data_IF_621300736563
#
_entry.id   IF_621300736563
#
_cell.length_a   1.000
_cell.length_b   1.000
_cell.length_c   1.000
_cell.angle_alpha   90.00
_cell.angle_beta   90.00
_cell.angle_gamma   90.00
#
_symmetry.space_group_name_H-M   'P 1'
#
loop_
_entity.id
_entity.type
_entity.pdbx_description
1 polymer ?
#
# COMPACT_ATOMS: atom_id res chain seq x y z
N UNK A 1 12.21 9.58 -17.89
CA UNK A 1 10.93 10.12 -17.41
C UNK A 1 9.71 9.65 -16.32
N UNK A 2 9.90 7.63 -16.17
CA UNK A 2 8.61 7.15 -15.69
C UNK A 2 9.85 6.97 -14.71
N UNK A 3 10.97 6.75 -14.12
CA UNK A 3 11.51 7.00 -12.38
C UNK A 3 11.14 8.37 -11.73
N UNK A 4 11.53 9.56 -12.40
CA UNK A 4 10.57 10.53 -11.70
C UNK A 4 9.08 11.02 -11.49
N UNK A 5 8.48 10.07 -12.57
CA UNK A 5 6.66 10.32 -11.99
C UNK A 5 6.76 9.49 -11.24
N UNK A 6 7.21 7.83 -10.68
CA UNK A 6 7.39 7.00 -9.99
C UNK A 6 8.10 7.70 -8.45
N UNK A 7 9.25 8.43 -8.33
CA UNK A 7 9.42 9.26 -6.89
C UNK A 7 8.31 10.00 -6.73
N UNK A 8 8.49 10.63 -7.70
CA UNK A 8 7.13 11.64 -7.33
C UNK A 8 6.22 11.20 -6.85
N UNK A 9 5.27 9.85 -7.10
CA UNK A 9 3.84 9.43 -6.51
C UNK A 9 4.16 8.76 -5.31
N UNK A 10 5.48 8.34 -5.53
CA UNK A 10 5.87 7.56 -4.19
C UNK A 10 5.75 8.81 -2.99
N UNK A 11 6.42 9.65 -3.21
CA UNK A 11 6.67 11.08 -2.32
C UNK A 11 5.33 11.68 -2.10
N UNK A 12 4.16 11.66 -2.89
CA UNK A 12 2.91 11.67 -3.06
C UNK A 12 2.20 11.45 -1.68
N UNK A 13 2.10 10.10 -1.74
CA UNK A 13 1.61 9.06 -1.18
C UNK A 13 2.24 9.23 0.43
N UNK A 14 3.70 9.56 0.50
CA UNK A 14 4.44 9.79 1.66
C UNK A 14 4.20 11.05 2.07
N UNK A 15 4.06 11.99 1.47
CA UNK A 15 3.22 13.47 1.97
C UNK A 15 1.64 13.48 2.14
N UNK A 16 0.72 12.37 1.88
CA UNK A 16 -0.52 12.34 2.52
C UNK A 16 -0.11 11.70 3.80
N UNK A 17 0.67 10.67 3.73
CA UNK A 17 0.95 10.11 4.90
C UNK A 17 0.96 10.95 6.38
N UNK A 18 2.34 11.97 6.32
CA UNK A 18 2.23 13.53 7.02
C UNK A 18 1.34 13.78 6.90
N UNK A 19 0.52 14.33 6.44
CA UNK A 19 -0.41 15.22 6.09
C UNK A 19 -2.06 14.38 7.24
N UNK A 20 -2.04 13.25 7.32
CA UNK A 20 -3.05 12.74 8.18
C UNK A 20 -2.23 13.14 9.88
N UNK A 21 -1.15 12.94 9.93
CA UNK A 21 -0.65 13.45 11.44
C UNK A 21 -0.23 14.52 11.67
N UNK A 22 0.27 15.34 10.88
CA UNK A 22 0.54 16.75 11.17
C UNK A 22 -0.72 17.67 9.94
N UNK A 23 -1.81 18.23 10.86
CA UNK A 23 -2.22 19.24 9.98
C UNK A 23 -1.67 20.39 9.64
N UNK A 24 -1.09 21.07 10.13
CA UNK A 24 0.34 22.08 9.91
C UNK A 24 0.40 21.74 8.58
N UNK A 25 0.78 20.35 8.07
CA UNK A 25 1.56 20.09 6.94
C UNK A 25 0.44 20.12 5.34
N UNK A 26 -0.92 19.67 6.01
CA UNK A 26 -1.86 20.06 4.88
C UNK A 26 -1.82 20.87 3.63
N UNK A 27 -1.56 21.68 3.82
CA UNK A 27 -1.26 23.42 2.66
C UNK A 27 -0.55 22.74 1.91
N UNK A 28 0.78 22.19 2.58
CA UNK A 28 2.02 22.38 1.53
C UNK A 28 1.54 20.92 1.05
N UNK A 29 1.45 19.86 1.70
CA UNK A 29 1.33 18.86 0.94
C UNK A 29 0.24 18.75 -0.31
N UNK A 30 -0.82 19.88 -0.02
CA UNK A 30 -2.06 19.33 -1.43
C UNK A 30 -1.18 20.05 -2.70
N UNK A 31 -0.37 21.20 -2.01
CA UNK A 31 0.40 21.53 -2.95
C UNK A 31 1.14 20.54 -4.22
N UNK A 32 1.69 20.11 -3.02
CA UNK A 32 3.11 18.68 -3.56
C UNK A 32 2.01 17.73 -4.61
N UNK A 33 0.54 17.66 -3.97
CA UNK A 33 -0.17 16.55 -4.58
C UNK A 33 -0.87 17.40 -6.02
N UNK A 34 -1.09 18.49 -6.11
CA UNK A 34 -1.69 19.34 -7.27
C UNK A 34 -0.40 19.47 -8.42
N UNK A 35 0.96 18.87 -8.31
CA UNK A 35 1.86 19.43 -8.39
C UNK A 35 2.60 17.99 -9.17
N UNK A 36 2.37 16.87 -8.21
CA UNK A 36 2.45 15.47 -9.12
C UNK A 36 0.89 14.83 -9.53
N UNK A 37 -0.20 15.77 -9.70
CA UNK A 37 -1.31 15.51 -10.26
C UNK A 37 -1.10 16.03 -11.71
N UNK A 38 -0.50 17.08 -11.72
CA UNK A 38 -0.07 17.95 -12.99
C UNK A 38 0.99 17.30 -13.87
N UNK A 39 2.20 16.93 -13.14
CA UNK A 39 3.24 15.78 -14.02
C UNK A 39 2.28 14.71 -14.33
N UNK A 40 1.52 13.65 -13.71
CA UNK A 40 1.25 12.37 -14.11
C UNK A 40 -0.30 13.13 -15.48
N UNK A 41 -0.76 13.98 -15.28
CA UNK A 41 -1.27 14.43 -16.34
C UNK A 41 -0.83 15.14 -17.29
N UNK A 42 0.25 15.64 -17.38
CA UNK A 42 1.12 15.98 -18.67
C UNK A 42 1.75 14.48 -19.01
N UNK A 43 2.43 14.16 -18.38
CA UNK A 43 2.23 12.20 -18.76
C UNK A 43 1.43 11.64 -19.73
N UNK A 44 0.49 12.01 -19.06
CA UNK A 44 -0.59 11.16 -19.66
C UNK A 44 -1.03 11.78 -21.27
N UNK A 45 -0.62 13.11 -21.15
CA UNK A 45 -1.16 13.70 -22.34
C UNK A 45 -0.09 13.34 -23.35
N UNK A 46 0.96 13.69 -22.97
CA UNK A 46 2.36 13.28 -23.77
C UNK A 46 2.53 11.73 -24.42
N UNK A 47 1.58 11.22 -23.44
CA UNK A 47 1.83 9.34 -23.74
C UNK A 47 0.52 9.06 -24.72
N UNK A 48 -0.30 10.18 -25.01
CA UNK A 48 -1.54 9.54 -25.02
C UNK A 48 -1.89 9.06 -26.85
N UNK A 49 -0.88 8.71 -27.43
CA UNK A 49 -0.87 8.34 -28.88
C UNK A 49 -0.60 6.96 -28.80
N UNK A 50 0.50 6.57 -27.96
CA UNK A 50 1.18 4.69 -28.15
C UNK A 50 0.53 4.25 -26.96
N UNK A 51 -0.07 2.46 -27.16
CA UNK A 51 -0.52 1.85 -26.25
C UNK A 51 0.20 1.57 -25.58
N UNK A 52 0.37 0.76 -24.17
CA UNK A 52 1.23 0.56 -23.70
C UNK A 52 0.66 -1.09 -23.18
N UNK A 53 2.26 -1.50 -22.94
CA UNK A 53 2.01 -3.54 -22.00
C UNK A 53 2.68 -3.30 -20.81
N UNK A 54 1.97 -4.06 -19.86
CA UNK A 54 2.38 -4.07 -18.81
C UNK A 54 2.12 -5.86 -18.04
N UNK A 55 3.02 -6.99 -18.27
CA UNK A 55 3.30 -7.83 -18.03
C UNK A 55 3.04 -8.26 -16.00
N UNK A 56 1.98 -8.34 -15.85
CA UNK A 56 1.98 -8.72 -14.27
C UNK A 56 2.52 -9.91 -13.87
N UNK A 57 2.91 -9.97 -12.72
CA UNK A 57 3.92 -11.58 -12.55
C UNK A 57 4.16 -11.53 -10.76
N UNK A 58 3.83 -12.85 -10.35
CA UNK A 58 4.00 -13.14 -9.06
C UNK A 58 5.61 -13.28 -8.95
N UNK A 59 6.55 -12.83 -7.98
CA UNK A 59 7.17 -13.41 -7.58
C UNK A 59 7.09 -14.66 -6.44
N UNK A 60 7.33 -15.81 -6.18
CA UNK A 60 7.89 -16.45 -5.46
C UNK A 60 9.18 -17.26 -4.69
N UNK A 61 9.60 -17.14 -3.56
CA UNK A 61 10.96 -17.80 -2.93
C UNK A 61 10.43 -19.29 -3.74
N UNK A 62 11.16 -19.85 -4.33
CA UNK A 62 11.45 -21.37 -4.86
C UNK A 62 12.07 -22.26 -4.49
N UNK A 63 12.21 -23.46 -4.05
CA UNK A 63 13.28 -24.22 -3.99
C UNK A 63 13.93 -25.05 -5.13
N UNK A 64 14.94 -24.89 -5.25
CA UNK A 64 15.48 -25.58 -6.85
C UNK A 64 16.83 -26.29 -6.10
N UNK A 65 16.92 -27.40 -5.94
CA UNK A 65 17.39 -28.18 -5.18
C UNK A 65 17.27 -27.82 -3.61
N UNK A 66 19.05 -27.21 -3.01
CA UNK A 66 19.10 -27.28 -1.86
C UNK A 66 18.81 -25.32 -1.92
N UNK A 67 18.83 -24.96 -2.79
CA UNK A 67 18.99 -23.46 -3.09
C UNK A 67 17.57 -22.71 -3.15
N UNK A 68 17.80 -21.51 -2.21
CA UNK A 68 16.25 -20.86 -2.43
C UNK A 68 16.07 -19.42 -3.45
N UNK A 69 15.51 -19.83 -4.60
CA UNK A 69 15.58 -19.12 -6.02
C UNK A 69 14.59 -18.15 -6.04
N UNK A 70 14.48 -16.76 -5.89
CA UNK A 70 13.69 -16.10 -6.66
C UNK A 70 13.18 -16.24 -7.96
N UNK A 71 11.89 -17.22 -8.51
CA UNK A 71 10.98 -16.96 -9.46
C UNK A 71 10.04 -15.96 -9.86
N UNK A 72 9.95 -15.61 -11.09
CA UNK A 72 8.98 -14.85 -12.05
C UNK A 72 7.78 -15.85 -12.50
N UNK A 73 6.71 -15.39 -11.66
CA UNK A 73 5.36 -16.22 -12.73
C UNK A 73 4.37 -15.34 -13.46
N UNK A 74 4.81 -15.10 -14.65
CA UNK A 74 3.97 -14.54 -15.26
C UNK A 74 1.92 -14.54 -14.89
N UNK A 75 0.93 -13.52 -14.63
CA UNK A 75 -0.26 -13.85 -14.61
C UNK A 75 -0.83 -13.45 -15.70
N UNK A 76 -1.07 -12.50 -16.01
CA UNK A 76 -1.40 -11.39 -17.36
C UNK A 76 -0.30 -10.40 -17.92
N UNK A 77 -0.98 -10.29 -18.96
CA UNK A 77 -0.05 -9.01 -19.83
C UNK A 77 -1.42 -8.08 -20.32
N UNK A 78 -1.66 -6.70 -19.81
CA UNK A 78 -2.24 -6.12 -19.76
C UNK A 78 -2.09 -5.24 -20.84
N UNK A 79 -3.25 -4.48 -21.52
CA UNK A 79 -2.76 -3.49 -23.21
C UNK A 79 -3.24 -2.82 -22.54
N UNK A 80 -3.46 -1.09 -22.42
CA UNK A 80 -3.74 -0.64 -22.44
C UNK A 80 -3.65 1.68 -22.96
N UNK A 81 -4.51 2.48 -23.31
CA UNK A 81 -3.48 3.60 -23.86
C UNK A 81 -2.98 3.92 -22.63
N UNK A 82 -1.91 4.41 -23.53
CA UNK A 82 -1.02 5.14 -22.80
C UNK A 82 -0.93 6.24 -21.73
N UNK A 83 -2.18 6.78 -22.52
CA UNK A 83 -2.80 8.35 -21.38
C UNK A 83 -3.25 7.62 -19.72
N UNK A 84 -4.09 6.79 -19.99
CA UNK A 84 -4.91 5.87 -18.49
C UNK A 84 -4.31 5.75 -16.84
N UNK A 85 -3.23 5.37 -17.51
CA UNK A 85 -2.55 5.08 -16.32
C UNK A 85 -2.25 6.49 -15.38
N UNK A 86 -1.91 7.41 -16.41
CA UNK A 86 -1.59 8.93 -16.12
C UNK A 86 -3.09 9.40 -15.27
N UNK A 87 -3.86 9.68 -16.30
CA UNK A 87 -5.36 9.83 -15.78
C UNK A 87 -5.61 9.45 -14.28
N UNK A 88 -5.29 8.17 -14.03
CA UNK A 88 -5.80 7.43 -12.70
C UNK A 88 -4.95 8.09 -11.36
N UNK A 89 -3.32 8.25 -11.98
CA UNK A 89 -2.85 8.80 -11.30
C UNK A 89 -2.78 10.23 -10.42
N UNK A 90 -3.32 11.31 -11.53
CA UNK A 90 -3.38 12.02 -11.69
C UNK A 90 -5.33 12.69 -10.75
N UNK A 91 -6.04 11.93 -10.88
CA UNK A 91 -7.13 11.31 -10.65
C UNK A 91 -6.84 11.07 -8.52
N UNK A 92 -6.19 10.51 -8.46
CA UNK A 92 -5.66 10.16 -7.31
C UNK A 92 -5.00 11.10 -6.08
N UNK A 93 -3.98 11.85 -6.80
CA UNK A 93 -3.44 12.87 -6.33
C UNK A 93 -4.39 13.87 -6.45
N UNK A 94 -5.42 14.41 -6.95
CA UNK A 94 -6.13 15.34 -7.12
C UNK A 94 -7.19 15.17 -5.78
N UNK A 95 -8.01 14.08 -5.46
CA UNK A 95 -8.82 13.92 -4.95
C UNK A 95 -8.11 13.82 -3.25
N UNK A 96 -7.15 13.53 -3.48
CA UNK A 96 -6.38 13.44 -1.84
C UNK A 96 -5.97 15.12 -1.46
N UNK A 97 -5.64 15.81 -2.74
CA UNK A 97 -5.04 17.30 -2.58
C UNK A 97 -6.76 17.95 -1.96
N UNK A 98 -7.28 17.80 -2.68
CA UNK A 98 -8.85 18.39 -2.20
C UNK A 98 -9.40 17.74 -0.95
N UNK A 99 -9.59 16.94 -0.31
CA UNK A 99 -9.05 16.10 1.16
C UNK A 99 -8.26 16.73 1.70
N UNK A 100 -6.91 17.36 1.63
CA UNK A 100 -5.52 17.98 2.66
C UNK A 100 -6.47 19.44 2.89
N UNK A 101 -6.65 20.10 1.17
CA UNK A 101 -7.35 21.42 1.45
C UNK A 101 -8.87 21.68 2.53
N UNK A 102 -9.72 20.69 2.30
CA UNK A 102 -11.36 20.95 2.79
C UNK A 102 -10.63 20.37 4.28
N UNK A 103 -9.72 19.60 5.15
CA UNK A 103 -9.09 19.38 6.31
C UNK A 103 -8.40 20.54 6.42
N UNK A 104 -8.53 22.14 6.06
CA UNK A 104 -7.82 23.00 6.52
C UNK A 104 -8.18 23.55 7.49
N UNK A 105 -7.54 23.80 8.96
CA UNK A 105 -7.79 24.01 9.97
C UNK A 105 -8.52 23.51 10.88
N UNK A 106 -8.89 22.47 10.09
CA UNK A 106 -8.98 20.81 11.07
C UNK A 106 -8.53 20.40 12.45
N UNK A 107 -8.64 19.91 13.28
CA UNK A 107 -8.28 19.35 14.24
C UNK A 107 -6.97 17.81 13.51
N UNK A 108 -6.58 17.11 14.23
CA UNK A 108 -5.67 16.17 13.58
C UNK A 108 -7.73 15.42 13.04
N UNK A 109 -7.36 14.92 11.68
CA UNK A 109 -8.87 14.07 11.48
C UNK A 109 -8.85 12.91 12.36
N UNK A 110 -10.13 12.65 12.76
CA UNK A 110 -10.67 11.85 13.16
C UNK A 110 -9.43 10.33 13.11
N UNK A 111 -9.20 10.26 14.35
CA UNK A 111 -7.89 9.46 14.44
C UNK A 111 -7.23 8.49 13.60
N UNK A 112 -8.18 7.76 13.19
CA UNK A 112 -7.44 6.69 12.04
C UNK A 112 -8.47 6.81 11.14
N UNK A 113 -9.15 7.50 10.84
CA UNK A 113 -10.28 7.57 9.32
C UNK A 113 -9.33 7.99 8.10
N UNK A 114 -8.29 8.95 8.10
CA UNK A 114 -7.02 8.93 6.92
C UNK A 114 -6.22 8.51 6.53
N UNK A 115 -5.74 7.52 7.53
CA UNK A 115 -4.62 7.09 7.37
C UNK A 115 -5.24 5.59 6.52
N UNK A 116 -6.15 5.26 6.97
CA UNK A 116 -7.26 4.04 6.78
C UNK A 116 -7.86 3.93 5.32
N UNK A 117 -8.44 5.21 4.75
CA UNK A 117 -8.56 5.57 3.59
C UNK A 117 -7.70 5.38 2.67
N UNK A 118 -6.52 5.87 3.51
CA UNK A 118 -5.14 5.84 2.09
C UNK A 118 -5.14 4.30 2.15
N UNK A 119 -5.14 3.12 2.89
CA UNK A 119 -4.83 2.49 2.62
C UNK A 119 -5.68 1.49 1.66
N UNK A 120 -6.83 2.00 1.85
CA UNK A 120 -8.07 1.55 1.01
C UNK A 120 -7.69 2.12 -0.39
N UNK A 121 -7.79 3.42 -0.22
CA UNK A 121 -7.99 3.91 -1.97
C UNK A 121 -6.40 4.02 -2.45
N UNK A 122 -5.18 3.70 -1.80
CA UNK A 122 -3.93 3.53 -2.66
C UNK A 122 -3.99 1.89 -3.05
N UNK A 123 -4.16 1.02 -2.42
CA UNK A 123 -4.04 -0.10 -2.69
C UNK A 123 -4.96 -0.48 -3.87
N UNK A 124 -7.09 0.07 -3.83
CA UNK A 124 -7.49 -0.13 -5.00
C UNK A 124 -6.85 1.53 -6.53
N UNK A 125 -6.33 2.23 -6.15
CA UNK A 125 -5.35 2.96 -7.13
C UNK A 125 -4.32 2.05 -7.61
N UNK A 126 -3.62 1.07 -6.92
CA UNK A 126 -2.63 0.41 -7.49
C UNK A 126 -2.99 -0.97 -8.25
N UNK A 127 -4.19 -1.25 -8.17
CA UNK A 127 -4.86 -2.21 -8.96
C UNK A 127 -5.28 -1.45 -9.91
N UNK A 128 -6.07 -0.52 -10.01
CA UNK A 128 -6.17 -0.16 -11.44
C UNK A 128 -5.17 0.43 -12.29
N UNK A 129 -3.82 0.90 -11.70
CA UNK A 129 -2.78 1.30 -12.74
C UNK A 129 -2.27 0.26 -13.17
N UNK A 130 -2.41 -0.91 -12.64
CA UNK A 130 -2.10 -2.87 -13.48
C UNK A 130 -2.90 -2.45 -14.77
N UNK A 131 -4.29 -1.95 -14.43
CA UNK A 131 -5.17 -2.47 -15.18
C UNK A 131 -4.63 -1.43 -16.62
N UNK A 132 -4.42 0.16 -16.31
CA UNK A 132 -4.40 1.03 -16.98
C UNK A 132 -2.31 0.85 -17.65
N UNK A 133 -1.84 -0.40 -17.39
CA UNK A 133 -0.78 -0.44 -18.23
C UNK A 133 0.18 0.10 -17.51
N UNK A 134 0.21 0.69 -16.25
CA UNK A 134 0.99 1.64 -15.53
C UNK A 134 2.68 1.56 -15.85
N UNK A 135 3.74 2.40 -16.29
CA UNK A 135 4.85 1.70 -15.58
C UNK A 135 5.41 1.18 -14.37
N UNK A 136 6.09 0.00 -14.78
CA UNK A 136 6.44 -0.96 -13.61
C UNK A 136 7.12 -0.28 -12.35
N UNK A 137 7.99 0.64 -13.24
CA UNK A 137 9.05 1.74 -11.90
C UNK A 137 8.17 2.12 -11.22
N UNK A 138 6.68 2.48 -11.21
CA UNK A 138 5.30 3.28 -10.68
C UNK A 138 4.80 1.97 -9.28
N UNK A 139 4.24 0.79 -10.21
CA UNK A 139 3.75 -0.16 -9.47
C UNK A 139 5.12 -0.68 -8.66
N UNK A 140 6.43 -1.18 -8.67
CA UNK A 140 6.94 -1.70 -7.89
C UNK A 140 8.36 -1.42 -7.82
N UNK A 141 8.46 0.08 -7.50
CA UNK A 141 9.66 0.76 -7.02
C UNK A 141 10.02 0.01 -5.58
N UNK A 142 11.48 -0.46 -6.17
CA UNK A 142 12.57 -1.43 -5.27
C UNK A 142 11.53 -2.72 -4.70
N UNK A 143 10.36 -3.26 -5.86
CA UNK A 143 10.39 -4.47 -5.76
C UNK A 143 9.32 -4.47 -4.91
N UNK A 144 8.89 -3.13 -4.00
CA UNK A 144 7.96 -3.39 -2.72
C UNK A 144 6.03 -2.90 -3.16
N UNK A 145 5.88 -3.57 -4.54
CA UNK A 145 4.67 -3.16 -4.76
C UNK A 145 3.57 -2.71 -3.66
N UNK A 146 2.91 -4.16 -3.07
CA UNK A 146 1.48 -3.33 -2.39
C UNK A 146 1.84 -2.70 -0.95
N UNK A 147 3.18 -2.78 -0.71
CA UNK A 147 4.02 -2.23 0.52
C UNK A 147 4.01 -0.81 0.29
N UNK A 148 4.76 0.04 -0.97
CA UNK A 148 4.29 1.26 -1.20
C UNK A 148 3.32 2.28 -0.83
N UNK A 149 2.17 1.65 -0.71
CA UNK A 149 0.87 2.28 -0.17
C UNK A 149 0.83 2.21 1.62
N UNK A 150 0.96 1.14 1.69
CA UNK A 150 0.87 0.42 3.06
C UNK A 150 1.35 0.94 4.03
N UNK A 151 2.48 0.56 3.82
CA UNK A 151 3.79 1.32 4.68
C UNK A 151 3.47 2.87 5.22
N UNK A 152 3.87 3.63 4.44
CA UNK A 152 3.26 5.05 4.73
C UNK A 152 1.88 5.36 5.33
N UNK A 153 0.90 4.55 5.08
CA UNK A 153 -0.65 4.42 5.79
C UNK A 153 -0.38 4.12 6.90
N UNK A 154 0.35 2.24 7.00
CA UNK A 154 0.12 1.91 8.92
C UNK A 154 1.50 3.30 9.46
N UNK A 155 2.50 3.05 8.82
CA UNK A 155 3.35 4.81 10.05
C UNK A 155 2.32 5.41 10.23
N UNK A 156 1.77 5.77 9.59
CA UNK A 156 1.03 7.40 9.97
C UNK A 156 0.31 7.12 10.88
N UNK A 157 -0.85 5.93 11.09
CA UNK A 157 -1.72 5.33 12.18
C UNK A 157 -0.84 4.92 13.25
N UNK A 158 -0.11 4.30 13.27
CA UNK A 158 1.24 4.22 14.42
C UNK A 158 1.87 5.35 15.40
N UNK A 159 1.84 6.20 14.28
CA UNK A 159 2.54 7.81 14.91
C UNK A 159 1.33 8.48 15.91
N UNK A 160 0.10 7.90 15.15
CA UNK A 160 -1.12 8.72 16.00
C UNK A 160 -1.70 7.88 16.97
N UNK A 161 -1.53 6.65 17.42
CA UNK A 161 -1.29 5.81 18.31
C UNK A 161 -0.55 6.16 19.26
N UNK A 162 0.84 6.30 19.16
CA UNK A 162 1.94 6.81 20.31
C UNK A 162 1.50 7.79 21.07
N UNK A 163 0.15 8.26 20.91
CA UNK A 163 0.02 9.64 21.46
C UNK A 163 -0.57 9.52 23.29
N UNK A 164 0.00 10.60 23.67
CA UNK A 164 0.22 10.12 25.71
C UNK A 164 -0.87 8.90 26.25
N UNK A 165 -2.46 8.57 25.42
CA UNK A 165 -2.91 8.34 26.76
C UNK A 165 -2.97 7.15 26.90
N UNK A 166 -2.58 5.66 26.25
CA UNK A 166 -2.48 4.86 26.30
C UNK A 166 -1.52 4.02 27.79
N UNK A 167 -1.68 2.96 28.18
CA UNK A 167 -0.29 1.87 28.51
C UNK A 167 0.43 1.33 27.51
N UNK A 168 1.44 1.08 27.82
CA UNK A 168 2.19 -0.17 27.08
C UNK A 168 1.40 -1.15 26.21
N UNK A 169 1.03 -1.58 26.89
CA UNK A 169 0.04 -3.39 26.18
C UNK A 169 -0.83 -2.76 25.53
N UNK A 170 -1.77 -1.62 26.21
CA UNK A 170 -2.79 -1.57 25.25
C UNK A 170 -2.17 -0.61 23.47
N UNK A 171 -0.89 0.22 23.89
CA UNK A 171 -0.37 0.31 22.22
C UNK A 171 -0.31 -0.35 21.60
N UNK A 172 0.91 -1.84 22.07
CA UNK A 172 1.01 -3.10 21.16
C UNK A 172 0.00 -3.63 20.32
N UNK A 173 -1.56 -3.61 21.24
CA UNK A 173 -2.48 -4.18 21.25
C UNK A 173 -3.18 -3.40 19.99
N UNK A 174 -3.83 -2.41 20.78
CA UNK A 174 -4.23 -1.63 19.31
C UNK A 174 -2.70 -1.25 17.84
N UNK A 175 -1.43 -1.53 18.03
CA UNK A 175 -1.14 -2.04 17.05
C UNK A 175 -0.96 -2.49 16.00
N UNK A 176 -1.11 -4.57 16.81
CA UNK A 176 -1.28 -4.84 15.92
C UNK A 176 -3.08 -5.32 15.43
N UNK A 177 -4.03 -4.66 15.91
CA UNK A 177 -5.20 -4.42 15.35
C UNK A 177 -5.15 -3.42 14.50
N UNK A 178 -4.66 -2.75 14.42
CA UNK A 178 -4.14 -1.47 13.49
C UNK A 178 -3.47 -2.29 12.24
N UNK A 179 -2.52 -2.79 12.25
CA UNK A 179 -1.70 -2.93 11.51
C UNK A 179 -2.51 -4.10 10.26
N UNK A 180 -3.49 -4.75 11.01
CA UNK A 180 -4.13 -6.19 10.73
C UNK A 180 -5.40 -5.27 9.75
N UNK A 181 -6.19 -4.18 10.20
CA UNK A 181 -7.01 -3.33 9.78
C UNK A 181 -6.65 -2.41 8.68
N UNK A 182 -5.18 -1.84 8.18
CA UNK A 182 -4.47 -1.45 6.84
C UNK A 182 -4.21 -2.46 6.62
N UNK A 183 -4.55 -3.73 6.13
CA UNK A 183 -4.10 -5.19 5.62
C UNK A 183 -5.45 -5.43 4.67
N UNK A 184 -6.53 -5.21 5.59
CA UNK A 184 -7.58 -5.58 4.86
C UNK A 184 -7.72 -5.58 3.52
N UNK A 185 -7.50 -3.78 3.33
CA UNK A 185 -8.06 -3.71 1.67
C UNK A 185 -7.30 -4.60 0.69
N UNK A 186 -5.55 -4.84 0.75
CA UNK A 186 -4.85 -6.31 0.15
C UNK A 186 -5.53 -7.75 0.35
N UNK A 187 -6.39 -7.89 1.69
CA UNK A 187 -6.67 -9.73 1.52
C UNK A 187 -8.02 -9.39 0.62
N UNK A 188 -8.82 -7.94 0.66
CA UNK A 188 -10.51 -8.34 0.32
C UNK A 188 -10.28 -7.90 -1.33
N UNK A 189 -9.26 -7.33 -1.85
CA UNK A 189 -9.03 -6.90 -3.33
C UNK A 189 -8.11 -8.40 -3.98
N UNK A 190 -7.45 -9.25 -2.93
CA UNK A 190 -7.18 -10.17 -3.14
C UNK A 190 -7.96 -11.43 -3.49
N UNK A 191 -8.97 -11.32 -2.70
CA UNK A 191 -10.16 -12.28 -2.70
C UNK A 191 -11.34 -12.30 -4.10
N UNK A 192 -11.45 -10.82 -4.16
CA UNK A 192 -12.19 -10.04 -5.14
C UNK A 192 -11.13 -10.97 -6.84
N UNK A 193 -9.97 -10.21 -6.33
CA UNK A 193 -9.11 -10.15 -7.64
C UNK A 193 -8.82 -11.74 -8.18
N UNK A 194 -8.88 -13.19 -7.13
CA UNK A 194 -8.39 -14.17 -7.23
C UNK A 194 -9.85 -14.63 -8.06
N UNK A 195 -10.81 -14.69 -6.84
CA UNK A 195 -12.11 -15.04 -7.58
C UNK A 195 -12.51 -14.68 -9.19
N UNK A 196 -12.14 -13.64 -9.38
CA UNK A 196 -12.54 -13.02 -10.90
C UNK A 196 -11.59 -12.95 -11.55
N UNK A 197 -10.49 -13.71 -11.76
CA UNK A 197 -9.32 -14.03 -12.15
C UNK A 197 -9.02 -12.41 -13.36
N UNK A 198 -8.63 -11.72 -12.12
CA UNK A 198 -8.44 -10.46 -12.78
C UNK A 198 -6.81 -10.07 -12.92
N UNK A 199 -6.43 -10.87 -12.76
CA UNK A 199 -4.40 -10.86 -13.27
C UNK A 199 -4.05 -9.63 -12.89
N UNK A 200 -4.65 -9.29 -11.64
CA UNK A 200 -3.94 -8.16 -10.62
C UNK A 200 -2.54 -9.47 -9.67
N UNK A 201 -1.17 -8.08 -9.25
CA UNK A 201 -0.51 -8.95 -8.74
C UNK A 201 -1.58 -9.58 -7.28
N UNK A 202 -2.35 -9.29 -6.65
CA UNK A 202 -3.16 -10.10 -5.68
C UNK A 202 -4.17 -11.23 -6.39
N UNK A 203 -3.86 -11.32 -7.93
CA UNK A 203 -4.68 -12.54 -8.32
C UNK A 203 -3.97 -13.60 -8.09
N UNK A 204 -3.95 -14.78 -6.99
CA UNK A 204 -3.34 -16.30 -7.19
C UNK A 204 -4.06 -16.88 -7.65
N UNK A 205 -5.05 -17.19 -8.72
CA UNK A 205 -6.26 -18.08 -9.07
C UNK A 205 -5.01 -18.96 -9.78
N UNK A 206 -4.37 -18.73 -10.64
CA UNK A 206 -3.14 -19.56 -11.36
C UNK A 206 -2.50 -20.55 -10.07
N UNK A 207 -2.21 -20.41 -9.02
CA UNK A 207 -1.02 -20.95 -8.60
C UNK A 207 -1.77 -21.99 -7.55
N UNK A 208 -1.43 -23.27 -8.07
CA UNK A 208 -3.03 -24.88 -7.34
C UNK A 208 -1.41 -25.25 -6.35
N UNK A 209 -0.44 -24.93 -6.22
CA UNK A 209 0.35 -25.71 -5.24
C UNK A 209 1.40 -24.65 -4.63
N UNK A 210 1.44 -25.09 -3.42
CA UNK A 210 2.15 -23.88 -2.86
C UNK A 210 2.57 -24.92 -1.04
N UNK A 211 3.77 -24.26 -0.83
CA UNK A 211 4.35 -24.51 0.56
C UNK A 211 4.13 -23.80 1.69
N UNK A 212 3.47 -23.43 2.81
CA UNK A 212 2.72 -22.95 3.55
C UNK A 212 3.89 -22.48 4.17
N UNK A 213 4.71 -21.38 4.78
CA UNK A 213 5.89 -20.95 5.40
C UNK A 213 5.80 -21.72 6.84
N UNK A 214 6.48 -23.12 7.29
CA UNK A 214 6.88 -23.45 8.32
C UNK A 214 6.18 -24.91 8.38
N UNK A 215 5.49 -25.66 7.33
CA UNK A 215 5.02 -27.17 7.09
C UNK A 215 5.89 -27.83 6.28
N UNK A 216 6.69 -27.27 5.26
CA UNK A 216 7.36 -28.15 4.98
C UNK A 216 6.64 -28.94 3.68
N UNK A 217 5.75 -29.00 3.81
CA UNK A 217 4.39 -29.98 2.75
C UNK A 217 3.61 -29.10 1.92
N UNK A 218 3.99 -29.70 0.77
CA UNK A 218 3.57 -28.77 -0.35
C UNK A 218 1.86 -29.21 -0.64
N UNK A 219 0.96 -28.22 -0.63
CA UNK A 219 -0.37 -28.47 -0.43
C UNK A 219 -0.67 -28.40 -2.55
N UNK A 220 -1.64 -29.08 -2.99
CA UNK A 220 -2.22 -28.75 -4.05
C UNK A 220 -3.69 -28.20 -3.61
N UNK A 221 -4.18 -27.04 -3.89
CA UNK A 221 -5.17 -26.45 -3.64
C UNK A 221 -6.02 -26.23 -5.56
N UNK A 222 -7.55 -26.17 -5.41
CA UNK A 222 -8.44 -25.97 -6.27
C UNK A 222 -8.44 -24.28 -6.69
N UNK A 223 -8.24 -23.47 -7.85
CA UNK A 223 -8.56 -21.83 -7.74
C UNK A 223 -9.77 -21.68 -7.57
N UNK A 224 -9.41 -20.68 -6.56
CA UNK A 224 -10.17 -19.76 -6.13
C UNK A 224 -10.79 -20.83 -4.78
N UNK A 225 -10.62 -21.86 -4.56
CA UNK A 225 -10.69 -22.35 -3.40
C UNK A 225 -10.79 -22.46 -1.86
N UNK A 226 -11.61 -21.73 -1.08
CA UNK A 226 -11.54 -21.59 -0.20
C UNK A 226 -10.14 -21.80 0.94
N UNK A 227 -9.75 -23.02 0.65
CA UNK A 227 -8.72 -23.08 1.24
C UNK A 227 -7.16 -22.24 0.30
N UNK A 228 -7.22 -21.80 -0.61
CA UNK A 228 -6.02 -21.28 -1.29
C UNK A 228 -6.65 -19.78 -1.05
N UNK A 229 -7.47 -19.24 -1.01
CA UNK A 229 -7.90 -18.17 -0.25
C UNK A 229 -7.35 -17.51 1.10
N UNK A 230 -7.66 -18.60 2.05
CA UNK A 230 -7.29 -18.26 3.87
C UNK A 230 -5.57 -18.77 3.58
N UNK A 231 -4.67 -19.24 2.57
CA UNK A 231 -3.36 -19.61 3.34
C UNK A 231 -3.21 -18.83 2.13
N UNK A 232 -3.38 -18.15 0.97
CA UNK A 232 -2.11 -17.49 0.00
C UNK A 232 -2.61 -15.87 0.23
N UNK A 233 -3.98 -15.61 0.65
CA UNK A 233 -4.76 -13.93 0.69
C UNK A 233 -4.83 -13.83 2.37
N UNK A 234 -5.40 -14.23 2.63
CA UNK A 234 -6.10 -13.89 4.23
C UNK A 234 -4.97 -13.96 5.53
N UNK A 235 -3.94 -15.26 5.66
CA UNK A 235 -3.28 -15.23 6.74
C UNK A 235 -1.96 -14.67 6.10
N UNK A 236 -1.30 -14.44 5.10
CA UNK A 236 -0.48 -13.33 4.60
C UNK A 236 -0.91 -11.89 4.79
N UNK A 237 -1.66 -11.89 4.79
CA UNK A 237 -2.25 -10.29 5.11
C UNK A 237 -2.65 -10.17 6.22
N UNK A 238 -3.45 -10.84 7.16
CA UNK A 238 -3.89 -10.83 8.42
C UNK A 238 -3.22 -11.07 9.50
N UNK A 239 -2.34 -12.14 9.40
CA UNK A 239 -1.33 -12.32 10.36
C UNK A 239 0.19 -12.89 10.21
N UNK A 240 0.67 -13.15 9.16
CA UNK A 240 2.06 -12.90 8.88
C UNK A 240 2.80 -11.44 8.79
N UNK A 241 2.03 -10.66 7.60
CA UNK A 241 2.35 -9.73 7.62
C UNK A 241 2.56 -8.83 8.98
N UNK A 242 1.20 -8.79 9.64
CA UNK A 242 1.10 -7.77 10.38
C UNK A 242 2.45 -8.15 11.41
N UNK A 243 2.67 -9.23 12.21
CA UNK A 243 3.63 -9.59 12.94
C UNK A 243 5.16 -8.86 12.40
N UNK A 244 5.38 -9.03 11.05
CA UNK A 244 6.23 -8.50 10.74
C UNK A 244 6.46 -6.88 10.72
N UNK A 245 5.27 -6.37 10.33
CA UNK A 245 5.43 -4.44 10.19
C UNK A 245 4.75 -4.22 12.34
N UNK A 246 4.76 -5.27 13.00
CA UNK A 246 4.88 -4.55 14.24
C UNK A 246 6.10 -4.32 14.65
N UNK A 247 7.53 -4.91 14.00
CA UNK A 247 8.37 -5.06 14.99
C UNK A 247 9.44 -3.14 14.21
N UNK A 248 8.80 -3.19 13.07
CA UNK A 248 9.08 -1.85 12.52
C UNK A 248 8.04 -0.95 13.22
N UNK A 249 7.07 -0.97 12.88
CA UNK A 249 5.51 0.18 13.48
C UNK A 249 5.62 0.27 14.95
N UNK A 250 6.12 -1.02 15.69
CA UNK A 250 6.17 -0.78 16.87
C UNK A 250 7.39 0.13 17.52
N UNK A 251 8.72 0.40 17.12
CA UNK A 251 9.59 1.43 17.03
C UNK A 251 9.25 2.44 17.01
N UNK A 252 8.38 2.87 15.63
CA UNK A 252 8.04 4.56 15.46
C UNK A 252 6.67 4.70 16.83
N UNK A 253 5.68 3.58 16.82
CA UNK A 253 5.04 4.07 17.91
C UNK A 253 5.42 4.65 19.55
N UNK A 254 6.59 3.57 19.37
CA UNK A 254 7.15 3.77 21.09
C UNK A 254 8.22 5.17 20.79
N UNK A 255 8.37 5.52 19.75
CA UNK A 255 9.27 7.03 19.73
C UNK A 255 8.22 8.32 19.64
N UNK A 256 7.15 8.18 19.28
CA UNK A 256 6.05 9.22 19.40
C UNK A 256 6.02 9.41 20.68
N UNK A 257 5.76 8.02 21.31
CA UNK A 257 5.35 8.27 22.44
C UNK A 257 6.12 8.91 23.28
N UNK A 258 7.77 8.42 23.47
CA UNK A 258 8.56 8.89 24.61
C UNK A 258 8.82 10.40 24.12
N UNK A 259 8.53 10.78 22.41
CA UNK A 259 8.42 12.26 22.58
C UNK A 259 7.28 13.21 22.76
N UNK A 260 5.74 12.00 22.99
CA UNK A 260 4.81 13.27 23.47
C UNK A 260 5.21 13.59 24.88
N UNK A 261 5.43 12.38 25.66
CA UNK A 261 5.31 12.53 26.89
C UNK A 261 7.04 13.41 27.52
N UNK A 262 8.30 13.74 27.05
CA UNK A 262 8.94 14.46 27.48
C UNK A 262 8.75 16.05 27.12
N UNK A 263 8.11 15.77 26.00
CA UNK A 263 7.63 17.84 25.50
C UNK A 263 6.95 18.32 26.69
N UNK A 264 6.13 17.12 27.21
CA UNK A 264 4.75 18.02 27.97
C UNK A 264 5.80 18.18 29.44
N UNK A 265 6.76 17.44 29.92
CA UNK A 265 7.32 17.75 31.09
C UNK A 265 8.60 18.62 30.72
N UNK A 266 8.74 19.61 29.34
CA UNK A 266 9.63 20.48 29.47
C UNK A 266 9.03 21.71 29.19
N UNK A 267 7.38 21.74 29.07
CA UNK A 267 6.46 22.77 29.34
C UNK A 267 5.80 23.11 30.83
N UNK A 268 6.23 22.23 31.56
CA UNK A 268 5.68 22.52 32.84
C UNK A 268 6.65 22.74 33.63
#
# INVERSE_FOLDING_TARGET
MPVLLAVLQIAAVAAIAVATVLPRARTAVGVVLVGAALASGAAALLGAGAPRTLTVSHRFSAYVGLQVEHREFPIETTLAPGWVWGAVAAGFCLAWALWAFRQRGGGPSRAFGAPLLLAWSGSACLLVLEKAAAPAALLAPFDLAPDRVMFPATLAGALLLGRPRRRMVELLLYLVLWIAVTRLPLAVFGTVATRAALGTHLDVHATTYFVPPGTGVGIEVEPAAAQQLLWMVWIPHLLMMPFVYLLSTGGFAFLARMWHQHRGQAAA
#
